data_IF_597153398666
#
_entry.id   IF_597153398666
#
_cell.length_a   1.000
_cell.length_b   1.000
_cell.length_c   1.000
_cell.angle_alpha   90.00
_cell.angle_beta   90.00
_cell.angle_gamma   90.00
#
_symmetry.space_group_name_H-M   'P 1'
#
loop_
_entity.id
_entity.type
_entity.pdbx_description
1 polymer ?
#
# COMPACT_ATOMS: atom_id res chain seq x y z
N UNK A 1 -17.25 3.13 -35.23
CA UNK A 1 -15.89 3.40 -35.54
C UNK A 1 -15.23 3.49 -34.20
N UNK A 2 -14.01 2.81 -33.94
CA UNK A 2 -13.52 2.53 -32.62
C UNK A 2 -12.72 3.55 -31.67
N UNK A 3 -12.85 4.00 -30.93
CA UNK A 3 -12.76 4.61 -29.55
C UNK A 3 -13.01 4.80 -28.56
N UNK A 4 -13.68 4.04 -27.85
CA UNK A 4 -14.25 3.43 -26.22
C UNK A 4 -13.51 2.10 -25.88
N UNK A 5 -12.71 1.49 -25.94
CA UNK A 5 -12.72 0.54 -25.97
C UNK A 5 -10.37 0.23 -25.69
N UNK A 6 -9.93 1.17 -25.15
CA UNK A 6 -8.89 1.30 -25.71
C UNK A 6 -8.09 1.32 -24.19
N UNK A 7 -8.70 2.13 -22.86
CA UNK A 7 -8.51 2.10 -21.87
C UNK A 7 -8.65 1.18 -20.79
N UNK A 8 -9.95 0.22 -20.95
CA UNK A 8 -9.75 -1.27 -20.05
C UNK A 8 -8.49 -1.80 -19.53
N UNK A 9 -7.90 -2.54 -21.00
CA UNK A 9 -6.93 -3.58 -20.73
C UNK A 9 -6.15 -2.64 -20.19
N UNK A 10 -5.55 -1.45 -20.46
CA UNK A 10 -4.22 -0.84 -19.92
C UNK A 10 -4.60 -0.42 -18.26
N UNK A 11 -5.58 0.13 -18.24
CA UNK A 11 -5.80 0.05 -17.21
C UNK A 11 -5.72 -1.26 -15.75
N UNK A 12 -6.08 -2.40 -16.73
CA UNK A 12 -6.07 -3.83 -15.36
C UNK A 12 -4.76 -4.23 -15.89
N UNK A 13 -3.76 -3.64 -16.44
CA UNK A 13 -2.65 -4.24 -16.67
C UNK A 13 -1.65 -3.35 -15.89
N UNK A 14 -1.81 -2.11 -15.96
CA UNK A 14 -1.64 -0.76 -14.74
C UNK A 14 -1.58 -1.24 -13.34
N UNK A 15 -2.82 -1.48 -13.05
CA UNK A 15 -3.27 -2.26 -11.85
C UNK A 15 -2.71 -2.93 -11.51
N UNK A 16 -2.42 -4.44 -12.24
CA UNK A 16 -1.52 -5.26 -11.66
C UNK A 16 -0.29 -5.55 -11.47
N UNK A 17 0.10 -4.45 -12.78
CA UNK A 17 1.85 -4.40 -12.93
C UNK A 17 2.54 -3.90 -11.26
N UNK A 18 1.62 -2.79 -10.93
CA UNK A 18 1.20 -2.02 -9.60
C UNK A 18 0.99 -3.11 -8.31
N UNK A 19 0.48 -3.68 -8.33
CA UNK A 19 -0.13 -4.69 -7.14
C UNK A 19 1.34 -5.80 -7.03
N UNK A 20 1.62 -6.34 -8.04
CA UNK A 20 2.70 -7.06 -8.17
C UNK A 20 3.69 -6.83 -7.52
N UNK A 21 4.35 -5.24 -8.30
CA UNK A 21 5.80 -4.71 -7.55
C UNK A 21 5.07 -4.50 -6.10
N UNK A 22 4.38 -3.96 -5.83
CA UNK A 22 4.27 -3.84 -4.42
C UNK A 22 3.56 -4.84 -3.91
N UNK A 23 3.71 -6.05 -4.06
CA UNK A 23 3.34 -7.76 -2.82
C UNK A 23 4.89 -7.42 -2.95
N UNK A 24 5.77 -7.56 -4.23
CA UNK A 24 7.05 -8.45 -4.10
C UNK A 24 7.88 -7.09 -3.18
N UNK A 25 7.79 -5.75 -2.69
CA UNK A 25 8.46 -5.17 -1.96
C UNK A 25 7.83 -5.59 -0.63
N UNK A 26 6.14 -5.78 -0.45
CA UNK A 26 5.87 -6.02 1.05
C UNK A 26 6.23 -6.62 1.23
N UNK A 27 6.66 -8.23 0.44
CA UNK A 27 7.09 -9.60 1.26
C UNK A 27 9.08 -9.16 1.74
N UNK A 28 9.20 -8.27 1.08
CA UNK A 28 10.69 -7.85 1.80
C UNK A 28 10.74 -7.10 3.04
N UNK A 29 9.40 -6.68 3.88
CA UNK A 29 9.45 -6.29 4.93
C UNK A 29 9.04 -6.96 5.73
N UNK A 30 9.82 -7.03 7.17
CA UNK A 30 9.47 -8.20 8.18
C UNK A 30 8.08 -7.93 8.44
N UNK A 31 7.79 -8.99 8.96
CA UNK A 31 6.35 -9.74 8.81
C UNK A 31 5.03 -8.92 9.78
N UNK A 32 5.59 -8.67 11.06
CA UNK A 32 4.75 -7.48 11.93
C UNK A 32 4.23 -6.53 10.83
N UNK A 33 5.60 -5.45 10.02
CA UNK A 33 5.25 -3.92 9.30
C UNK A 33 4.39 -4.66 8.11
N UNK A 34 4.92 -5.42 7.58
CA UNK A 34 3.76 -5.82 6.45
C UNK A 34 2.21 -5.80 7.22
N UNK A 35 2.06 -6.63 7.88
CA UNK A 35 0.59 -6.84 8.81
C UNK A 35 0.09 -5.44 9.10
N UNK A 36 0.91 -4.61 9.73
CA UNK A 36 0.74 -3.48 10.09
C UNK A 36 0.06 -2.44 8.91
N UNK A 37 1.26 -2.68 8.19
CA UNK A 37 0.49 -1.55 6.15
C UNK A 37 -0.56 -2.47 5.75
N UNK A 38 -0.86 -3.59 5.98
CA UNK A 38 -1.90 -3.79 5.11
C UNK A 38 -2.98 -4.18 5.53
N UNK A 39 -3.15 -3.47 7.17
CA UNK A 39 -4.63 -3.80 7.63
C UNK A 39 -4.80 -1.96 7.95
N UNK A 40 -3.80 -1.36 7.27
CA UNK A 40 -3.72 0.23 7.57
C UNK A 40 -4.18 0.47 5.66
N UNK A 41 -3.79 0.09 5.38
CA UNK A 41 -4.03 0.08 3.80
C UNK A 41 -5.15 -0.66 2.75
N UNK A 42 -5.38 -1.61 3.17
CA UNK A 42 -6.42 -2.85 2.40
C UNK A 42 -7.66 -2.40 3.47
N UNK A 43 -7.45 -2.38 4.62
CA UNK A 43 -8.98 -3.20 5.62
C UNK A 43 -9.43 -1.29 5.94
N UNK A 44 -8.53 -0.71 5.52
CA UNK A 44 -8.75 1.54 6.19
C UNK A 44 -8.59 1.45 7.73
N UNK A 45 -8.19 0.35 7.85
CA UNK A 45 -7.73 0.62 9.60
C UNK A 45 -7.00 1.71 10.19
N UNK A 46 -7.12 2.48 10.98
CA UNK A 46 -6.53 3.56 12.11
C UNK A 46 -5.47 2.55 12.85
N UNK A 47 -4.48 3.62 13.03
CA UNK A 47 -3.22 3.09 13.84
C UNK A 47 -3.66 2.52 15.41
N UNK A 48 -4.89 3.47 15.86
CA UNK A 48 -5.64 3.36 17.21
C UNK A 48 -6.01 1.74 17.25
N UNK A 49 -7.16 1.24 16.12
CA UNK A 49 -7.66 0.35 15.60
C UNK A 49 -6.68 -1.42 15.77
N UNK A 50 -6.07 -0.47 14.84
CA UNK A 50 -4.73 -1.96 14.67
C UNK A 50 -3.52 -2.10 16.21
N UNK A 51 -3.24 -1.52 16.49
CA UNK A 51 -2.94 -1.38 18.01
C UNK A 51 -3.79 -1.79 19.00
N UNK A 52 -4.95 -2.16 19.35
CA UNK A 52 -5.79 -3.08 19.94
C UNK A 52 -6.07 -4.40 19.15
N UNK A 53 -5.83 -4.65 18.17
CA UNK A 53 -6.12 -5.84 17.21
C UNK A 53 -4.50 -6.53 17.89
N UNK A 54 -3.45 -5.86 17.29
CA UNK A 54 -2.15 -6.85 17.14
C UNK A 54 -1.28 -6.29 18.79
N UNK A 55 -2.55 -5.49 20.40
CA UNK A 55 -2.13 -5.77 21.16
C UNK A 55 -0.18 -4.87 21.39
N UNK A 56 -0.49 -3.83 20.73
CA UNK A 56 0.96 -3.65 20.75
C UNK A 56 0.46 -1.41 20.67
N UNK A 57 1.46 -1.41 21.62
CA UNK A 57 1.45 0.25 21.20
C UNK A 57 1.44 1.23 20.01
N UNK A 58 0.11 2.14 20.19
CA UNK A 58 -0.23 2.94 19.01
C UNK A 58 0.94 3.75 18.50
N UNK A 59 1.81 4.24 19.20
CA UNK A 59 3.25 4.86 18.78
C UNK A 59 4.32 3.88 17.78
N UNK A 60 4.26 2.32 18.16
CA UNK A 60 5.11 1.00 17.65
C UNK A 60 4.49 1.29 15.86
N UNK A 61 3.04 1.13 16.35
CA UNK A 61 2.08 1.12 15.09
C UNK A 61 2.86 2.29 13.85
N UNK A 62 2.23 3.18 14.57
CA UNK A 62 2.84 4.41 13.64
C UNK A 62 4.02 4.49 13.33
N UNK A 63 4.98 3.85 14.06
CA UNK A 63 6.53 3.42 13.65
C UNK A 63 6.64 2.56 12.30
N UNK A 64 6.11 1.46 12.42
CA UNK A 64 5.72 0.86 11.46
C UNK A 64 4.91 0.98 10.15
N UNK A 65 4.13 1.97 9.74
CA UNK A 65 3.28 2.44 9.27
C UNK A 65 4.74 3.31 8.69
N UNK A 66 5.42 4.13 8.97
CA UNK A 66 5.84 5.21 8.57
C UNK A 66 7.72 4.29 7.96
N UNK A 67 8.28 3.50 8.58
CA UNK A 67 8.91 2.52 8.12
C UNK A 67 8.55 1.57 7.08
N UNK A 68 7.44 1.43 6.92
CA UNK A 68 6.55 0.67 5.38
C UNK A 68 6.85 2.22 4.36
N UNK A 69 6.11 2.78 4.60
CA UNK A 69 6.06 4.17 3.73
C UNK A 69 7.33 4.67 2.98
N UNK A 70 8.66 4.77 4.22
CA UNK A 70 9.43 5.26 3.83
C UNK A 70 10.17 4.38 2.89
N UNK A 71 10.04 2.69 3.35
CA UNK A 71 10.62 1.92 2.34
C UNK A 71 10.13 1.80 1.27
N UNK A 72 8.81 1.77 0.91
CA UNK A 72 8.36 1.92 -0.19
C UNK A 72 8.53 3.16 -1.34
N UNK A 73 8.54 4.31 -0.80
CA UNK A 73 9.48 5.34 -1.25
C UNK A 73 10.66 5.66 -2.01
N UNK A 74 11.49 4.73 -0.95
CA UNK A 74 12.81 4.50 -1.44
C UNK A 74 12.27 3.50 -3.02
N UNK A 75 12.28 2.73 -3.44
CA UNK A 75 12.17 1.35 -3.95
C UNK A 75 11.45 1.14 -4.84
N UNK A 76 9.84 2.01 -4.81
CA UNK A 76 8.70 2.48 -5.87
C UNK A 76 9.34 3.83 -6.67
N UNK A 77 9.22 3.81 -7.94
CA UNK A 77 9.00 5.18 -8.48
C UNK A 77 8.52 6.04 -8.33
N UNK A 78 8.97 7.33 -8.95
CA UNK A 78 7.84 8.90 -8.23
C UNK A 78 6.29 8.23 -8.74
N UNK A 79 6.28 7.90 -9.93
CA UNK A 79 4.84 7.76 -10.21
C UNK A 79 4.13 6.60 -9.80
N UNK A 80 4.81 5.33 -9.42
CA UNK A 80 4.38 4.18 -8.35
C UNK A 80 3.60 4.47 -7.20
N UNK A 81 4.64 5.82 -6.30
CA UNK A 81 4.48 6.03 -5.01
C UNK A 81 3.71 7.27 -5.20
N UNK A 82 3.05 7.78 -5.98
CA UNK A 82 2.20 8.71 -6.60
C UNK A 82 0.68 7.90 -6.04
N UNK A 83 0.45 7.08 -6.99
CA UNK A 83 -0.43 6.09 -6.90
C UNK A 83 -0.40 5.38 -5.72
N UNK A 84 0.15 4.99 -4.91
CA UNK A 84 -0.21 4.36 -3.45
C UNK A 84 -0.85 5.65 -2.49
N UNK A 85 -0.29 6.93 -2.98
CA UNK A 85 -0.54 7.98 -2.17
C UNK A 85 -2.24 8.17 -2.20
N UNK A 86 -2.71 8.17 -3.95
CA UNK A 86 -3.90 8.50 -4.21
C UNK A 86 -4.78 7.36 -4.04
N UNK A 87 -4.43 6.29 -3.88
CA UNK A 87 -5.37 4.95 -3.09
C UNK A 87 -5.58 5.30 -2.09
N UNK A 88 -4.39 5.32 -1.13
CA UNK A 88 -4.51 5.25 0.18
C UNK A 88 -4.90 6.63 0.74
N UNK A 89 -5.63 7.86 -0.07
CA UNK A 89 -6.31 8.91 0.51
C UNK A 89 -7.83 8.82 0.30
N UNK A 90 -8.31 7.93 -1.05
CA UNK A 90 -9.29 7.99 -1.44
C UNK A 90 -10.31 6.80 -0.79
N UNK A 91 -9.98 5.90 0.57
CA UNK A 91 -10.28 5.32 0.86
C UNK A 91 -9.95 5.76 2.44
#
# INVERSE_FOLDING_TARGET
MYLENDCQPLKELFSKDFDEKLNALLAQLPEVRRQVFEMVYHEGLKAKEVSEILQMPQRTVESHIYLAMKFLRKHLSSSDFLILILFCKFF
#
